data_IF_907154500261
#
_entry.id   IF_907154500261
#
_cell.length_a   1.000
_cell.length_b   1.000
_cell.length_c   1.000
_cell.angle_alpha   90.00
_cell.angle_beta   90.00
_cell.angle_gamma   90.00
#
_symmetry.space_group_name_H-M   'P 1'
#
loop_
_entity.id
_entity.type
_entity.pdbx_description
1 polymer ?
#
# COMPACT_ATOMS: atom_id res chain seq x y z
N UNK A 1 -13.17 26.38 -0.08
CA UNK A 1 -11.30 26.61 -0.90
C UNK A 1 -10.93 26.05 -2.25
N UNK A 2 -9.95 27.16 -2.86
CA UNK A 2 -9.89 27.16 -4.01
C UNK A 2 -8.65 25.42 -4.26
N UNK A 3 -9.04 25.10 -5.48
CA UNK A 3 -8.16 23.52 -5.43
C UNK A 3 -6.67 23.63 -5.47
N UNK A 4 -6.09 25.36 -5.73
CA UNK A 4 -4.40 25.24 -5.06
C UNK A 4 -4.26 25.19 -3.49
N UNK A 5 -4.88 25.44 -2.75
CA UNK A 5 -5.54 25.65 -1.11
C UNK A 5 -6.03 24.43 -0.84
N UNK A 6 -6.44 23.58 -1.23
CA UNK A 6 -6.97 21.72 -0.63
C UNK A 6 -5.81 21.36 -0.87
N UNK A 7 -4.81 21.05 -2.37
CA UNK A 7 -3.72 20.40 -2.56
C UNK A 7 -2.32 20.89 -1.75
N UNK A 8 -2.59 22.17 -1.38
CA UNK A 8 -1.09 22.42 -0.13
C UNK A 8 -1.96 22.18 0.92
N UNK A 9 -3.14 21.99 1.85
CA UNK A 9 -3.18 21.87 3.10
C UNK A 9 -3.72 19.98 2.89
N UNK A 10 -3.84 19.60 2.06
CA UNK A 10 -4.01 18.09 1.86
C UNK A 10 -1.96 17.59 1.83
N UNK A 11 -1.12 18.07 1.47
CA UNK A 11 -0.27 17.71 1.23
C UNK A 11 0.59 18.26 2.67
N UNK A 12 0.42 19.22 3.37
CA UNK A 12 0.68 19.08 4.79
C UNK A 12 -0.02 18.19 6.16
N UNK A 13 -1.33 17.92 5.53
CA UNK A 13 -1.61 17.06 6.34
C UNK A 13 -2.78 17.61 7.52
N UNK A 14 -2.89 18.81 7.25
CA UNK A 14 -3.38 19.44 8.25
C UNK A 14 -4.81 19.49 8.85
N UNK A 15 -5.50 18.74 8.53
CA UNK A 15 -6.75 18.23 8.77
C UNK A 15 -7.69 18.87 8.42
N UNK A 16 -7.79 20.11 7.93
CA UNK A 16 -8.63 21.01 7.46
C UNK A 16 -8.90 20.37 5.53
N UNK A 17 -8.48 19.59 5.23
CA UNK A 17 -9.03 19.03 4.04
C UNK A 17 -10.26 18.35 4.00
N UNK A 18 -10.47 17.80 5.43
CA UNK A 18 -11.79 16.71 6.07
C UNK A 18 -12.75 17.60 6.26
N UNK A 19 -12.88 18.78 7.27
CA UNK A 19 -13.69 20.09 7.05
C UNK A 19 -14.24 20.41 5.95
N UNK A 20 -13.28 20.71 4.78
CA UNK A 20 -13.85 21.17 3.69
C UNK A 20 -14.51 20.09 2.85
N UNK A 21 -14.01 18.57 3.18
CA UNK A 21 -14.79 17.75 2.14
C UNK A 21 -16.08 17.63 3.24
N UNK A 22 -16.73 17.85 4.10
CA UNK A 22 -17.33 17.68 5.09
C UNK A 22 -18.77 18.66 4.62
N UNK A 23 -18.24 19.87 4.95
CA UNK A 23 -18.92 21.31 4.83
C UNK A 23 -19.07 21.61 3.11
N UNK A 24 -18.81 20.82 2.26
CA UNK A 24 -18.71 21.83 1.21
C UNK A 24 -19.58 20.80 -0.04
N UNK A 25 -20.91 21.12 -0.62
CA UNK A 25 -21.74 20.88 -1.57
C UNK A 25 -21.10 19.89 -2.39
N UNK A 26 -19.96 20.59 -3.29
CA UNK A 26 -19.64 20.32 -4.04
C UNK A 26 -17.74 20.03 -4.26
N UNK A 27 -17.90 18.65 -3.19
CA UNK A 27 -16.41 17.65 -3.47
C UNK A 27 -15.94 17.11 -4.75
N UNK A 28 -16.48 17.27 -5.38
CA UNK A 28 -16.52 16.41 -6.98
C UNK A 28 -15.47 17.53 -7.51
N UNK A 29 -14.89 18.63 -7.21
CA UNK A 29 -14.01 19.73 -7.88
C UNK A 29 -12.42 18.94 -6.91
N UNK A 30 -12.73 18.24 -5.77
CA UNK A 30 -11.33 18.03 -5.32
C UNK A 30 -11.10 16.64 -5.79
N UNK A 31 -12.14 15.68 -6.46
CA UNK A 31 -11.55 14.04 -6.78
C UNK A 31 -10.26 14.12 -7.51
N UNK A 32 -9.76 14.49 -8.40
CA UNK A 32 -8.71 14.26 -9.08
C UNK A 32 -7.21 14.57 -7.59
N UNK A 33 -7.50 15.68 -6.76
CA UNK A 33 -6.81 15.97 -6.15
C UNK A 33 -6.23 15.35 -5.09
N UNK A 34 -7.63 14.18 -4.39
CA UNK A 34 -7.61 13.25 -3.76
C UNK A 34 -7.15 12.35 -4.17
N UNK A 35 -7.09 12.33 -5.90
CA UNK A 35 -6.50 10.64 -6.44
C UNK A 35 -5.38 11.46 -6.54
N UNK A 36 -4.95 11.96 -6.90
CA UNK A 36 -3.46 12.11 -7.09
C UNK A 36 -2.48 12.03 -5.58
N UNK A 37 -3.73 12.57 -4.39
CA UNK A 37 -2.53 12.33 -3.71
C UNK A 37 -2.93 10.73 -3.04
N UNK A 38 -3.73 10.17 -3.47
CA UNK A 38 -4.04 8.31 -3.04
C UNK A 38 -3.04 7.90 -3.28
N UNK A 39 -2.36 8.41 -4.97
CA UNK A 39 -1.19 7.71 -6.14
C UNK A 39 -0.13 8.73 -6.00
N UNK A 40 0.80 9.19 -4.66
CA UNK A 40 1.77 9.62 -4.50
C UNK A 40 2.33 9.64 -3.31
N UNK A 41 3.35 9.55 -2.66
CA UNK A 41 4.08 9.46 -1.48
C UNK A 41 3.93 11.12 -0.98
N UNK A 42 3.22 11.56 -0.07
CA UNK A 42 2.98 12.71 0.62
C UNK A 42 4.00 13.63 1.50
N UNK A 43 4.43 12.31 2.12
CA UNK A 43 5.45 12.07 3.72
C UNK A 43 6.78 12.73 3.54
N UNK A 44 7.36 14.01 3.81
CA UNK A 44 8.14 14.26 4.06
C UNK A 44 9.96 13.44 4.18
N UNK A 45 9.09 12.97 5.36
CA UNK A 45 10.16 11.83 5.73
C UNK A 45 9.87 10.41 6.13
N UNK A 46 9.49 9.79 5.00
CA UNK A 46 8.80 8.71 5.31
C UNK A 46 9.19 7.26 6.37
N UNK A 47 10.68 6.99 6.56
CA UNK A 47 10.88 6.61 7.98
C UNK A 47 10.69 7.34 9.30
N UNK A 48 10.42 8.69 9.54
CA UNK A 48 9.94 9.07 10.74
C UNK A 48 8.86 9.05 10.97
N UNK A 49 7.84 9.36 9.71
CA UNK A 49 6.31 9.86 9.62
C UNK A 49 5.37 8.57 9.47
N UNK A 50 5.80 7.65 9.02
CA UNK A 50 4.93 6.84 7.83
C UNK A 50 4.65 6.98 6.85
N UNK A 51 3.68 6.51 6.35
CA UNK A 51 2.40 7.14 4.88
C UNK A 51 1.67 7.86 5.20
N UNK A 52 1.03 8.49 4.23
CA UNK A 52 -0.08 8.75 4.68
C UNK A 52 -1.53 8.51 4.31
N UNK A 53 -0.94 6.98 4.07
CA UNK A 53 -2.52 6.05 3.34
C UNK A 53 -3.65 6.32 4.47
N UNK A 54 -3.10 6.50 5.81
CA UNK A 54 -4.72 6.42 6.37
C UNK A 54 -5.31 7.60 6.45
N UNK A 55 -4.97 9.02 6.20
CA UNK A 55 -4.95 10.36 6.10
C UNK A 55 -5.94 10.01 4.74
N UNK A 56 -5.38 9.85 3.72
CA UNK A 56 -5.65 9.63 1.89
C UNK A 56 -7.20 8.75 2.01
N UNK A 57 -7.28 7.55 3.16
CA UNK A 57 -8.14 6.97 2.79
C UNK A 57 -9.49 7.69 3.73
N UNK A 58 -9.10 8.55 4.88
CA UNK A 58 -9.94 9.55 5.15
C UNK A 58 -10.85 10.34 4.48
N UNK A 59 -9.54 11.12 3.51
CA UNK A 59 -10.49 12.08 2.34
C UNK A 59 -11.42 11.13 1.16
N UNK A 60 -10.71 9.98 0.69
CA UNK A 60 -11.45 9.32 -0.21
C UNK A 60 -12.99 8.88 0.19
N UNK A 61 -12.49 8.52 1.44
CA UNK A 61 -14.33 7.80 1.83
C UNK A 61 -15.44 8.57 2.32
N UNK A 62 -14.43 9.93 1.87
CA UNK A 62 -16.21 11.50 1.61
C UNK A 62 -16.67 11.15 0.32
N UNK A 63 -16.14 10.42 -0.75
CA UNK A 63 -16.67 10.22 -2.07
C UNK A 63 -17.28 8.86 -2.08
N UNK A 64 -18.60 9.06 -2.55
CA UNK A 64 -19.44 7.65 -2.32
C UNK A 64 -19.76 6.78 -3.88
N UNK A 65 -18.04 6.18 -3.72
CA UNK A 65 -18.23 5.22 -5.58
C UNK A 65 -16.52 4.67 -4.70
N UNK A 66 -16.41 3.49 -5.52
CA UNK A 66 -15.34 2.68 -5.56
C UNK A 66 -13.61 2.92 -6.66
N UNK A 67 -14.16 4.54 -7.19
CA UNK A 67 -13.52 5.04 -8.02
C UNK A 67 -11.73 5.02 -7.92
N UNK A 68 -11.82 5.60 -6.36
CA UNK A 68 -10.17 5.37 -5.94
C UNK A 68 -9.69 3.91 -5.53
N UNK A 69 -10.48 3.32 -5.07
CA UNK A 69 -10.21 2.01 -4.91
C UNK A 69 -9.26 1.24 -6.14
N UNK A 70 -10.46 1.67 -6.81
CA UNK A 70 -9.99 0.83 -8.79
C UNK A 70 -8.64 1.07 -9.20
N UNK A 71 -8.56 2.54 -9.32
CA UNK A 71 -7.03 2.72 -9.33
C UNK A 71 -6.05 2.86 -8.60
N UNK A 72 -6.01 2.85 -7.46
CA UNK A 72 -5.04 1.96 -6.10
C UNK A 72 -4.69 0.76 -7.14
N UNK A 73 -5.83 -0.02 -7.13
CA UNK A 73 -5.92 -1.33 -7.71
C UNK A 73 -4.44 -1.34 -8.64
N UNK A 74 -5.07 -0.78 -9.58
CA UNK A 74 -4.19 -0.68 -10.94
C UNK A 74 -2.41 -0.08 -10.89
N UNK A 75 -2.69 1.06 -10.13
CA UNK A 75 -1.07 1.20 -9.93
C UNK A 75 -0.39 0.31 -8.73
N UNK A 76 -0.74 0.09 -8.01
CA UNK A 76 -0.38 -1.13 -7.19
C UNK A 76 0.03 -2.43 -7.97
N UNK A 77 -0.93 -2.63 -9.10
CA UNK A 77 -0.87 -4.04 -10.04
C UNK A 77 0.38 -3.74 -10.70
N UNK A 78 0.24 -2.29 -11.79
CA UNK A 78 1.68 -2.16 -12.59
C UNK A 78 2.67 -2.23 -11.85
N UNK A 79 2.72 -1.91 -9.80
CA UNK A 79 3.92 -1.67 -9.62
C UNK A 79 4.58 -0.50 -9.50
N UNK A 80 5.39 -0.46 -8.20
CA UNK A 80 6.40 0.70 -7.84
C UNK A 80 7.87 0.18 -8.06
N UNK A 81 8.84 0.88 -8.28
CA UNK A 81 10.22 0.97 -7.64
C UNK A 81 10.63 1.37 -6.61
N UNK A 82 9.79 2.69 -5.83
CA UNK A 82 9.52 3.49 -4.76
C UNK A 82 9.03 2.31 -3.62
N UNK A 83 9.72 1.61 -2.69
CA UNK A 83 8.82 0.62 -1.61
C UNK A 83 8.11 1.99 -0.67
N UNK A 84 8.53 2.77 -0.25
CA UNK A 84 7.33 3.71 0.69
C UNK A 84 6.10 4.28 -0.57
N UNK A 85 5.90 4.41 -1.40
CA UNK A 85 4.61 4.63 -2.26
C UNK A 85 4.36 2.66 -2.31
N UNK A 86 4.92 2.36 -2.78
CA UNK A 86 4.44 0.39 -2.24
C UNK A 86 3.91 0.55 -1.20
N UNK A 87 4.35 0.72 -0.17
CA UNK A 87 3.75 0.47 1.56
C UNK A 87 2.66 1.30 1.42
N UNK A 88 2.99 2.68 0.87
CA UNK A 88 1.24 3.50 0.52
C UNK A 88 0.07 2.96 -0.09
N UNK A 89 0.15 1.92 -1.10
CA UNK A 89 -0.67 1.22 -1.82
C UNK A 89 -1.11 0.53 -1.04
N UNK A 90 -0.35 -0.29 -0.45
CA UNK A 90 -0.22 -1.75 0.80
C UNK A 90 -1.38 -1.74 1.34
N UNK A 91 -0.48 -0.42 1.88
CA UNK A 91 -1.78 0.49 3.16
C UNK A 91 -2.94 0.44 2.97
N UNK A 92 -3.45 1.51 2.31
CA UNK A 92 -4.76 2.09 1.73
C UNK A 92 -5.09 0.72 1.35
N UNK A 93 -4.78 -0.68 0.08
CA UNK A 93 -5.71 -1.51 0.26
C UNK A 93 -6.18 -2.27 1.55
N UNK A 94 -5.25 -2.51 1.99
CA UNK A 94 -5.48 -3.12 3.89
C UNK A 94 -6.57 -2.77 4.19
N UNK A 95 -7.04 -1.10 4.37
CA UNK A 95 -7.92 -0.86 4.84
C UNK A 95 -8.94 -1.25 4.09
N UNK A 96 -9.37 -0.60 3.11
CA UNK A 96 -10.29 -1.36 2.47
C UNK A 96 -10.84 -2.59 2.40
N UNK A 97 -9.67 -3.29 2.27
CA UNK A 97 -10.07 -4.95 2.32
C UNK A 97 -10.57 -4.83 4.12
N UNK A 98 -9.99 -4.29 5.09
CA UNK A 98 -10.57 -4.17 6.80
C UNK A 98 -12.00 -3.57 6.31
N UNK A 99 -12.23 -2.92 5.65
CA UNK A 99 -14.24 -2.50 5.42
C UNK A 99 -14.74 -3.44 4.46
N UNK A 100 -14.35 -4.19 4.25
CA UNK A 100 -14.85 -5.83 3.61
C UNK A 100 -14.50 -5.69 2.10
N UNK A 101 -13.74 -4.90 1.43
CA UNK A 101 -13.80 -5.12 -0.45
C UNK A 101 -12.99 -6.38 -0.60
N UNK A 102 -13.36 -7.11 -0.83
CA UNK A 102 -13.00 -8.17 -1.56
C UNK A 102 -12.05 -7.83 -2.65
N UNK A 103 -12.12 -7.00 -3.37
CA UNK A 103 -10.99 -6.56 -4.43
C UNK A 103 -9.44 -6.06 -4.03
N UNK A 104 -9.86 -5.76 -3.08
CA UNK A 104 -8.36 -5.13 -2.41
C UNK A 104 -7.51 -6.12 -0.98
N UNK A 105 -8.41 -6.60 -0.87
CA UNK A 105 -8.02 -8.14 -0.54
C UNK A 105 -7.25 -9.58 -1.66
N UNK A 106 -8.10 -9.08 -2.31
CA UNK A 106 -7.70 -10.41 -3.61
C UNK A 106 -6.08 -9.26 -4.20
N UNK A 107 -6.16 -8.03 -4.12
CA UNK A 107 -4.83 -7.90 -5.35
C UNK A 107 -3.99 -7.78 -4.31
N UNK A 108 -4.06 -7.81 -2.81
CA UNK A 108 -2.89 -7.95 -2.07
C UNK A 108 -2.35 -9.22 -1.76
N UNK A 109 -3.25 -10.52 -1.99
CA UNK A 109 -2.39 -11.83 -1.87
C UNK A 109 -1.81 -12.29 -3.29
N UNK A 110 -2.36 -11.50 -4.54
CA UNK A 110 -1.88 -12.17 -5.75
C UNK A 110 -0.68 -11.06 -6.04
N UNK A 111 -0.25 -9.64 -5.21
CA UNK A 111 0.77 -9.29 -5.47
C UNK A 111 2.13 -9.71 -4.20
N UNK A 112 1.12 -10.60 -3.38
CA UNK A 112 2.29 -11.13 -2.50
C UNK A 112 2.57 -12.53 -3.21
N UNK A 113 1.81 -13.01 -3.71
CA UNK A 113 2.03 -14.50 -4.47
C UNK A 113 3.55 -13.87 -6.17
N UNK A 114 3.01 -13.17 -6.57
CA UNK A 114 3.60 -12.50 -7.40
C UNK A 114 5.46 -12.38 -6.92
N UNK A 115 5.14 -11.83 -6.18
CA UNK A 115 6.92 -11.24 -5.51
C UNK A 115 7.51 -12.26 -4.77
N UNK A 116 6.75 -13.01 -4.18
CA UNK A 116 7.17 -14.24 -3.41
C UNK A 116 7.78 -15.03 -4.26
N UNK A 117 6.84 -15.12 -5.66
CA UNK A 117 7.18 -16.67 -6.99
C UNK A 117 8.51 -15.70 -7.38
N UNK A 118 8.63 -14.51 -7.39
CA UNK A 118 10.08 -13.65 -7.99
C UNK A 118 11.35 -13.71 -7.20
N UNK A 119 11.29 -13.71 -5.58
CA UNK A 119 12.00 -13.69 -4.99
C UNK A 119 12.67 -15.43 -4.78
N UNK A 120 11.33 -16.49 -5.25
CA UNK A 120 11.62 -17.68 -4.98
C UNK A 120 12.94 -18.43 -6.21
N UNK A 121 12.89 -17.61 -7.37
CA UNK A 121 13.57 -17.68 -8.65
C UNK A 121 14.66 -16.73 -8.68
N UNK A 122 14.82 -16.19 -7.87
CA UNK A 122 15.92 -15.12 -7.90
C UNK A 122 17.02 -15.70 -7.44
N UNK A 123 18.21 -15.63 -8.40
CA UNK A 123 19.40 -16.04 -7.74
C UNK A 123 20.16 -15.36 -6.68
N UNK A 124 20.31 -15.23 -5.44
CA UNK A 124 20.92 -14.68 -3.92
C UNK A 124 21.37 -13.27 -4.80
N UNK A 125 22.36 -13.27 -5.45
CA UNK A 125 23.59 -12.03 -5.57
C UNK A 125 22.73 -11.17 -6.40
N UNK A 126 21.81 -11.84 -6.90
CA UNK A 126 20.68 -10.42 -8.06
C UNK A 126 19.66 -10.03 -6.92
N UNK A 127 19.32 -10.41 -5.75
CA UNK A 127 17.98 -9.90 -5.27
C UNK A 127 18.03 -8.16 -4.96
N UNK A 128 17.13 -7.78 -5.72
CA UNK A 128 16.94 -6.45 -5.33
C UNK A 128 16.25 -5.99 -3.68
N UNK A 129 16.69 -5.16 -3.27
CA UNK A 129 16.56 -4.73 -1.81
C UNK A 129 15.54 -4.08 -1.82
N UNK A 130 14.69 -3.73 -2.39
CA UNK A 130 13.60 -3.31 -3.36
C UNK A 130 12.28 -4.16 -2.71
N UNK A 131 12.61 -5.28 -3.61
CA UNK A 131 11.38 -5.98 -3.83
C UNK A 131 11.25 -7.23 -2.34
N UNK A 132 12.33 -7.12 -1.88
CA UNK A 132 12.71 -7.93 -0.24
C UNK A 132 11.80 -6.82 0.74
N UNK A 133 11.75 -5.62 0.41
CA UNK A 133 11.40 -4.54 1.44
C UNK A 133 9.62 -4.46 1.02
N UNK A 134 9.53 -4.38 -0.10
CA UNK A 134 7.60 -4.72 -0.30
C UNK A 134 7.14 -6.00 0.07
N UNK A 135 7.92 -7.15 -0.16
CA UNK A 135 7.51 -8.47 -0.05
C UNK A 135 7.31 -8.45 1.88
N UNK A 136 8.12 -8.04 2.33
CA UNK A 136 7.98 -7.48 4.17
C UNK A 136 7.19 -6.48 4.81
N UNK A 137 6.67 -5.33 3.72
CA UNK A 137 5.64 -4.68 3.98
C UNK A 137 4.14 -5.60 3.89
N UNK A 138 4.10 -5.98 2.56
CA UNK A 138 3.28 -7.21 2.26
C UNK A 138 2.90 -8.07 3.18
N UNK A 139 3.86 -8.85 3.74
CA UNK A 139 3.61 -9.71 5.07
C UNK A 139 3.16 -9.18 6.40
N UNK A 140 3.60 -7.95 6.60
CA UNK A 140 3.33 -7.12 8.11
C UNK A 140 1.53 -6.89 7.72
N UNK A 141 1.33 -6.67 6.34
CA UNK A 141 -0.50 -5.36 5.91
C UNK A 141 -1.09 -7.61 6.19
N UNK A 142 -0.73 -8.72 5.33
CA UNK A 142 -1.60 -9.79 5.31
C UNK A 142 -1.65 -10.29 6.89
N UNK A 143 -0.78 -10.35 7.52
CA UNK A 143 -1.00 -10.80 9.16
C UNK A 143 -2.15 -10.00 10.02
N UNK A 144 -2.05 -8.66 9.54
CA UNK A 144 -2.95 -8.03 10.18
C UNK A 144 -4.47 -7.77 9.94
N UNK A 145 -4.42 -8.29 8.09
CA UNK A 145 -6.17 -8.52 7.69
C UNK A 145 -5.98 -9.89 8.09
N UNK A 146 -5.57 -10.90 7.72
CA UNK A 146 -5.73 -12.49 8.19
C UNK A 146 -5.38 -13.01 9.32
N UNK A 147 -4.53 -12.78 10.46
CA UNK A 147 -3.96 -13.00 11.78
C UNK A 147 -3.11 -14.67 11.32
N UNK A 148 -3.71 -15.09 12.24
CA UNK A 148 -2.89 -16.95 11.88
C UNK A 148 -2.89 -17.22 10.75
N UNK A 149 -4.08 -16.96 9.95
CA UNK A 149 -4.12 -17.62 8.43
C UNK A 149 -2.91 -17.17 7.65
N UNK A 150 -2.92 -15.81 7.63
CA UNK A 150 -1.75 -15.41 6.55
C UNK A 150 -0.77 -15.92 7.20
N UNK A 151 -0.61 -15.61 8.49
CA UNK A 151 0.89 -16.38 8.87
C UNK A 151 1.86 -17.54 9.04
N UNK A 152 0.52 -18.29 8.86
CA UNK A 152 0.79 -19.98 8.69
C UNK A 152 1.30 -20.05 7.34
N UNK A 153 0.68 -19.23 6.55
CA UNK A 153 0.69 -19.41 4.92
C UNK A 153 2.32 -18.58 4.83
N UNK A 154 2.58 -17.54 5.23
CA UNK A 154 3.85 -16.72 4.56
C UNK A 154 5.05 -17.52 5.14
N UNK A 155 4.97 -18.32 6.35
CA UNK A 155 5.97 -18.78 7.40
C UNK A 155 6.12 -20.22 6.20
N UNK A 156 5.05 -21.02 6.07
CA UNK A 156 4.98 -22.20 5.16
C UNK A 156 5.75 -22.12 4.06
N UNK A 157 5.79 -20.88 3.59
CA UNK A 157 6.07 -20.69 2.32
C UNK A 157 7.43 -20.45 2.48
N UNK A 158 8.07 -19.34 3.40
CA UNK A 158 9.19 -19.32 3.67
C UNK A 158 10.26 -20.10 3.94
N UNK A 159 9.41 -21.13 4.48
CA UNK A 159 10.13 -21.94 5.47
C UNK A 159 10.70 -22.94 3.91
N UNK A 160 10.12 -23.48 3.41
CA UNK A 160 9.67 -24.15 2.16
C UNK A 160 10.95 -23.83 1.06
N UNK A 161 10.78 -22.44 0.66
CA UNK A 161 11.90 -21.68 0.32
C UNK A 161 12.92 -21.96 0.86
N UNK A 162 13.22 -22.27 2.00
CA UNK A 162 14.75 -22.06 2.86
C UNK A 162 14.98 -23.79 2.52
N UNK A 163 14.10 -24.83 2.63
CA UNK A 163 14.33 -26.45 2.25
C UNK A 163 15.28 -26.29 1.24
N UNK A 164 14.26 -25.81 -0.33
CA UNK A 164 15.10 -25.97 -1.43
C UNK A 164 16.29 -25.51 -1.69
N UNK A 165 16.89 -24.13 -0.81
CA UNK A 165 17.47 -23.35 -1.22
C UNK A 165 18.13 -23.18 0.27
N UNK A 166 18.99 -23.79 1.29
CA UNK A 166 19.70 -23.04 2.05
C UNK A 166 19.94 -22.17 2.50
N UNK A 167 20.70 -21.64 0.66
CA UNK A 167 22.24 -20.59 0.77
C UNK A 167 20.89 -19.53 1.26
N UNK A 168 19.51 -19.75 0.55
CA UNK A 168 18.62 -18.10 1.40
C UNK A 168 18.58 -17.89 2.86
N UNK A 169 19.08 -18.92 3.38
CA UNK A 169 19.00 -18.57 5.24
C UNK A 169 20.42 -18.30 6.04
N UNK A 170 21.55 -18.08 5.18
CA UNK A 170 23.12 -17.79 5.20
C UNK A 170 22.58 -16.30 5.13
N UNK A 171 22.64 -15.10 6.23
CA UNK A 171 23.49 -13.72 6.03
C UNK A 171 24.60 -13.76 6.59
N UNK A 172 25.46 -14.40 6.34
CA UNK A 172 26.71 -14.26 5.88
C UNK A 172 27.25 -13.46 4.73
N UNK A 173 27.63 -11.97 5.14
CA UNK A 173 28.39 -11.19 4.17
C UNK A 173 29.98 -11.38 4.33
#
# INVERSE_FOLDING_TARGET
MTNKAFKEAMIRGLGRCVIELDDNDNIEKYRDIVLWGCLNNLSYDTQCEGTRSEYMYVLQSKFEDDFFEIKIIEKFIEGTKDSWLFEHYANMLYLFALDGSEKSHNALYLKYDEIFSKLNNIKRYIRSTELQEQFEWLCIWLVQLDNMTAFKRIVSDIGGAYQKNPKLADYST
#
